data_IF_770178524964
#
_entry.id   IF_770178524964
#
_cell.length_a   1.000
_cell.length_b   1.000
_cell.length_c   1.000
_cell.angle_alpha   90.00
_cell.angle_beta   90.00
_cell.angle_gamma   90.00
#
_symmetry.space_group_name_H-M   'P 1'
#
loop_
_entity.id
_entity.type
_entity.pdbx_description
1 polymer ?
#
# COMPACT_ATOMS: atom_id res chain seq x y z
N UNK A 1 -18.47 17.01 39.46
CA UNK A 1 -19.44 16.35 39.06
C UNK A 1 -19.67 17.03 36.97
N UNK A 2 -18.74 16.58 36.11
CA UNK A 2 -19.24 15.99 35.41
C UNK A 2 -19.48 17.00 34.34
N UNK A 3 -18.94 17.38 33.44
CA UNK A 3 -19.05 16.41 31.80
C UNK A 3 -17.82 17.13 31.03
N UNK A 4 -16.82 16.01 30.85
CA UNK A 4 -15.89 15.99 29.50
C UNK A 4 -16.61 15.44 28.79
N UNK A 5 -17.16 16.39 27.84
CA UNK A 5 -18.11 15.77 26.15
C UNK A 5 -17.03 17.12 25.67
N UNK A 6 -15.69 16.28 25.05
CA UNK A 6 -15.39 16.46 24.41
C UNK A 6 -15.68 16.10 22.92
N UNK A 7 -16.87 16.47 22.63
CA UNK A 7 -17.33 15.76 21.04
C UNK A 7 -16.70 16.86 19.93
N UNK A 8 -16.82 15.62 19.17
CA UNK A 8 -15.66 16.09 17.88
C UNK A 8 -16.78 16.97 17.04
N UNK A 9 -17.30 18.15 16.99
CA UNK A 9 -17.96 18.64 16.28
C UNK A 9 -16.86 19.85 15.47
N UNK A 10 -17.01 19.64 14.07
CA UNK A 10 -16.30 20.46 13.50
C UNK A 10 -17.02 21.76 13.67
N UNK A 11 -15.80 22.66 12.78
CA UNK A 11 -16.12 24.32 13.03
C UNK A 11 -17.62 24.42 12.59
N UNK A 12 -18.48 24.30 11.82
CA UNK A 12 -19.52 24.12 11.23
C UNK A 12 -20.49 23.52 11.71
N UNK A 13 -20.33 22.92 12.88
CA UNK A 13 -21.21 21.99 13.01
C UNK A 13 -21.79 20.45 12.34
N UNK A 14 -21.32 20.20 11.29
CA UNK A 14 -21.15 19.27 10.41
C UNK A 14 -20.58 17.86 10.92
N UNK A 15 -21.62 16.58 11.53
CA UNK A 15 -21.53 15.47 11.66
C UNK A 15 -20.27 14.81 10.74
N UNK A 16 -18.85 15.64 10.91
CA UNK A 16 -17.59 14.42 10.38
C UNK A 16 -18.05 13.27 10.16
N UNK A 17 -18.31 11.86 9.52
CA UNK A 17 -17.92 10.78 9.80
C UNK A 17 -16.41 10.18 9.60
N UNK A 18 -15.70 10.76 10.61
CA UNK A 18 -14.34 9.94 10.13
C UNK A 18 -14.16 9.02 9.17
N UNK A 19 -13.44 8.97 8.35
CA UNK A 19 -13.72 7.54 7.87
C UNK A 19 -12.84 6.55 7.88
N UNK A 20 -13.21 5.47 8.74
CA UNK A 20 -12.97 4.59 9.47
C UNK A 20 -11.05 3.97 9.15
N UNK A 21 -10.40 4.92 10.41
CA UNK A 21 -9.38 4.61 10.32
C UNK A 21 -8.70 3.74 9.55
N UNK A 22 -8.59 3.36 8.16
CA UNK A 22 -7.63 2.17 8.09
C UNK A 22 -6.28 2.03 8.43
N UNK A 23 -5.93 0.88 8.74
CA UNK A 23 -4.74 0.77 9.68
C UNK A 23 -3.34 0.88 8.75
N UNK A 24 -2.77 1.77 8.72
CA UNK A 24 -2.15 2.46 8.20
C UNK A 24 -0.63 1.71 8.29
N UNK A 25 -0.56 0.41 9.09
CA UNK A 25 0.36 -0.22 9.37
C UNK A 25 0.57 -1.62 8.98
N UNK A 26 -0.72 -1.97 8.18
CA UNK A 26 -1.13 -2.79 7.10
C UNK A 26 -1.19 -2.54 5.87
N UNK A 27 -0.76 -1.23 5.13
CA UNK A 27 -0.37 -0.15 4.17
C UNK A 27 1.20 -0.58 4.39
N UNK A 28 2.19 -0.13 5.21
CA UNK A 28 3.28 -0.21 5.25
C UNK A 28 3.75 -1.88 5.23
N UNK A 29 3.26 -2.87 5.75
CA UNK A 29 3.83 -3.90 5.60
C UNK A 29 3.67 -4.34 4.68
N UNK A 30 2.74 -4.05 3.61
CA UNK A 30 2.37 -5.01 2.34
C UNK A 30 3.43 -4.31 1.52
N UNK A 31 4.25 -3.06 1.54
CA UNK A 31 4.58 -2.49 0.99
C UNK A 31 6.55 -2.98 1.53
N UNK A 32 6.47 -3.07 2.50
CA UNK A 32 7.96 -3.72 2.72
C UNK A 32 8.19 -5.07 2.25
N UNK A 33 7.12 -6.29 2.07
CA UNK A 33 6.95 -7.37 1.44
C UNK A 33 6.90 -7.11 0.07
N UNK A 34 6.39 -6.60 -0.78
CA UNK A 34 6.93 -5.82 -1.71
C UNK A 34 8.03 -5.30 -2.29
N UNK A 35 9.03 -4.63 -1.27
CA UNK A 35 9.96 -4.82 -1.86
C UNK A 35 10.88 -5.88 -1.45
N UNK A 36 10.41 -6.67 -0.47
CA UNK A 36 11.17 -7.95 -0.64
C UNK A 36 11.34 -8.84 -1.53
N UNK A 37 10.04 -8.85 -1.96
CA UNK A 37 9.85 -9.90 -3.01
C UNK A 37 10.69 -9.31 -4.46
N UNK A 38 10.70 -7.74 -4.76
CA UNK A 38 11.23 -7.43 -5.76
C UNK A 38 12.77 -7.34 -5.44
N UNK A 39 13.27 -7.28 -4.51
CA UNK A 39 14.61 -7.93 -4.24
C UNK A 39 15.36 -8.98 -4.82
N UNK A 40 14.34 -9.88 -4.35
CA UNK A 40 14.75 -11.55 -4.41
C UNK A 40 14.81 -11.43 -5.94
N UNK A 41 13.38 -11.26 -6.42
CA UNK A 41 13.17 -11.22 -7.69
C UNK A 41 14.06 -10.89 -8.88
N UNK A 42 14.66 -9.33 -8.50
CA UNK A 42 15.56 -8.70 -9.05
C UNK A 42 17.23 -9.00 -9.16
N UNK A 43 17.32 -9.85 -8.00
CA UNK A 43 18.45 -10.73 -7.53
C UNK A 43 18.62 -12.17 -8.57
N UNK A 44 17.58 -12.83 -8.80
CA UNK A 44 17.37 -14.18 -9.79
C UNK A 44 17.31 -13.46 -11.37
N UNK A 45 16.89 -12.50 -11.61
CA UNK A 45 17.03 -11.35 -12.86
C UNK A 45 18.12 -11.46 -13.42
N UNK A 46 19.12 -10.77 -12.75
CA UNK A 46 20.34 -10.60 -12.46
C UNK A 46 21.45 -12.18 -12.75
N UNK A 47 21.05 -13.26 -12.38
CA UNK A 47 21.99 -14.35 -11.88
C UNK A 47 21.52 -15.41 -13.06
N UNK A 48 20.09 -15.54 -13.32
CA UNK A 48 19.58 -16.66 -13.68
C UNK A 48 18.92 -16.27 -15.50
N UNK A 49 18.40 -15.07 -15.73
CA UNK A 49 17.81 -14.97 -16.92
C UNK A 49 18.54 -14.39 -18.17
N UNK A 50 19.83 -14.68 -18.13
CA UNK A 50 20.85 -14.64 -19.14
C UNK A 50 20.44 -13.40 -20.24
N UNK A 51 19.71 -12.25 -19.46
CA UNK A 51 18.85 -11.10 -20.38
C UNK A 51 19.92 -9.94 -20.19
N UNK A 52 20.05 -9.65 -21.84
CA UNK A 52 20.91 -8.18 -21.64
C UNK A 52 21.41 -7.28 -21.19
N UNK A 53 22.61 -6.83 -20.67
CA UNK A 53 22.71 -5.49 -19.78
C UNK A 53 21.69 -4.54 -19.58
N UNK A 54 21.58 -4.23 -21.12
CA UNK A 54 20.86 -2.95 -20.98
C UNK A 54 19.24 -3.27 -20.56
N UNK A 55 19.15 -4.43 -20.74
CA UNK A 55 17.38 -4.43 -20.51
C UNK A 55 17.21 -5.21 -19.19
N UNK A 56 18.06 -5.54 -18.13
CA UNK A 56 18.28 -6.04 -16.68
C UNK A 56 18.01 -4.59 -16.03
N UNK A 57 19.03 -3.25 -16.70
CA UNK A 57 19.36 -2.46 -16.04
C UNK A 57 18.16 -1.42 -15.67
N UNK A 58 17.04 -1.52 -17.25
CA UNK A 58 15.99 -0.27 -17.43
C UNK A 58 14.71 -1.40 -16.23
N UNK A 59 15.33 -2.91 -16.33
CA UNK A 59 14.00 -3.17 -15.46
C UNK A 59 14.22 -3.56 -14.34
N UNK A 60 15.61 -3.08 -13.81
CA UNK A 60 16.00 -3.02 -12.33
C UNK A 60 15.61 -1.33 -12.05
N UNK A 61 15.63 -0.23 -12.71
CA UNK A 61 15.58 0.66 -12.00
C UNK A 61 14.50 1.42 -12.28
N UNK A 62 13.23 1.29 -13.42
CA UNK A 62 12.01 1.65 -13.29
C UNK A 62 11.11 0.43 -13.41
N UNK A 63 10.60 -0.87 -14.23
CA UNK A 63 9.96 -1.64 -13.96
C UNK A 63 9.51 -2.65 -12.44
N UNK A 64 10.60 -3.08 -12.33
CA UNK A 64 10.91 -3.48 -10.87
C UNK A 64 10.23 -2.35 -9.57
N UNK A 65 10.85 -0.93 -9.05
CA UNK A 65 9.89 -0.26 -8.38
C UNK A 65 8.73 0.30 -8.34
N UNK A 66 8.56 0.32 -9.90
CA UNK A 66 7.05 0.45 -10.17
C UNK A 66 6.22 -0.59 -10.31
N UNK A 67 7.27 -1.81 -10.36
CA UNK A 67 5.70 -3.00 -9.92
C UNK A 67 5.22 -2.87 -9.01
N UNK A 68 6.41 -2.67 -7.98
CA UNK A 68 6.33 -2.92 -6.41
C UNK A 68 5.06 -1.75 -5.77
N UNK A 69 5.27 -0.73 -5.81
CA UNK A 69 4.53 0.17 -5.95
C UNK A 69 3.05 -0.07 -6.20
N UNK A 70 2.80 -0.57 -7.55
CA UNK A 70 1.56 -0.70 -8.26
C UNK A 70 0.65 -1.53 -7.59
N UNK A 71 1.71 -3.22 -7.61
CA UNK A 71 1.41 -4.07 -7.00
C UNK A 71 0.72 -3.84 -5.18
N UNK A 72 1.29 -3.38 -4.89
CA UNK A 72 1.41 -2.63 -2.99
C UNK A 72 -0.42 -1.90 -3.33
N UNK A 73 -0.51 -0.59 -4.10
CA UNK A 73 -1.22 0.00 -4.27
C UNK A 73 -2.64 -1.30 -4.37
N UNK A 74 -2.55 -1.87 -5.73
CA UNK A 74 -3.53 -3.04 -5.86
C UNK A 74 -3.93 -3.76 -4.96
N UNK A 75 -2.96 -4.16 -3.98
CA UNK A 75 -3.57 -5.04 -2.66
C UNK A 75 -4.16 -4.15 -1.90
N UNK A 76 -3.55 -2.99 -1.87
CA UNK A 76 -4.70 -2.07 -0.49
C UNK A 76 -5.64 -1.89 -1.20
N UNK A 77 -6.40 -1.49 -2.35
CA UNK A 77 -7.52 -1.52 -3.30
C UNK A 77 -8.55 -2.90 -3.24
N UNK A 78 -7.91 -3.80 -3.15
CA UNK A 78 -8.62 -5.54 -2.67
C UNK A 78 -9.06 -5.41 -1.62
N UNK A 79 -7.98 -5.21 -0.19
CA UNK A 79 -8.53 -5.08 0.90
C UNK A 79 -9.42 -4.12 1.49
N UNK A 80 -9.45 -2.83 0.65
CA UNK A 80 -10.54 -2.08 1.09
C UNK A 80 -11.72 -1.94 0.27
N UNK A 81 -11.92 -2.59 -0.78
CA UNK A 81 -12.99 -3.00 -1.87
C UNK A 81 -13.53 -4.18 -0.70
N UNK A 82 -13.04 -5.68 -0.11
CA UNK A 82 -13.44 -6.41 0.21
C UNK A 82 -13.95 -6.22 1.79
N UNK A 83 -13.33 -5.16 2.22
CA UNK A 83 -13.79 -4.70 3.57
C UNK A 83 -14.94 -3.83 3.34
N UNK A 84 -15.22 -2.79 2.50
CA UNK A 84 -16.03 -2.41 1.56
C UNK A 84 -17.90 -2.66 1.47
N UNK A 85 -16.91 -4.35 1.00
CA UNK A 85 -18.13 -4.92 0.35
C UNK A 85 -18.95 -5.73 1.80
N UNK A 86 -18.27 -5.94 2.90
CA UNK A 86 -19.01 -6.20 3.85
C UNK A 86 -19.68 -5.43 4.85
N UNK A 87 -19.96 -4.35 4.22
CA UNK A 87 -20.75 -3.66 5.12
C UNK A 87 -22.44 -3.35 4.32
N UNK A 88 -22.90 -4.70 3.19
CA UNK A 88 -23.90 -4.70 2.85
C UNK A 88 -25.06 -5.61 3.53
#
# INVERSE_FOLDING_TARGET
MSDDQSSTLTLVGRAETLGKKYPSWIEKAILILGIAIAIIFGDWMWQSSGWPKSLLWLTSICLLPLFATLFTDLFSRIIYYIHSSNHK
#
